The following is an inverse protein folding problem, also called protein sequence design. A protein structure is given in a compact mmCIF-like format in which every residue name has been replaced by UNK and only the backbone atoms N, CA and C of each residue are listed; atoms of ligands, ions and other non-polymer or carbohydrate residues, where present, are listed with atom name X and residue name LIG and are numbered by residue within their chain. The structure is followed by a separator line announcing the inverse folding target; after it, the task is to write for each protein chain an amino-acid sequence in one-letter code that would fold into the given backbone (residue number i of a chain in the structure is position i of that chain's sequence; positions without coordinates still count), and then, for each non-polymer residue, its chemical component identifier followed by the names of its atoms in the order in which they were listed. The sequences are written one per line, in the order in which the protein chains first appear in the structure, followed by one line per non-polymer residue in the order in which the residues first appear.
data_IF_293398149641
#
_entry.id   IF_293398149641
#
_cell.length_a   1.000
_cell.length_b   1.000
_cell.length_c   1.000
_cell.angle_alpha   90.00
_cell.angle_beta   90.00
_cell.angle_gamma   90.00
#
_symmetry.space_group_name_H-M   'P 1'
#
loop_
_entity.id
_entity.type
_entity.pdbx_description
1 polymer ?
#
# COMPACT_ATOMS: atom_id res chain seq x y z
N UNK A 1 14.44 21.58 -23.22
CA UNK A 1 13.61 20.40 -22.95
C UNK A 1 12.37 20.84 -22.34
N UNK A 2 11.28 20.39 -22.77
CA UNK A 2 9.73 20.35 -22.38
C UNK A 2 9.60 19.49 -21.95
N UNK A 3 8.99 19.31 -20.56
CA UNK A 3 8.57 18.45 -19.78
C UNK A 3 7.06 18.58 -19.86
N UNK A 4 6.02 17.75 -20.75
CA UNK A 4 4.76 17.59 -21.47
C UNK A 4 4.01 17.12 -19.79
N UNK A 5 3.53 17.91 -18.86
CA UNK A 5 2.92 17.39 -18.37
C UNK A 5 1.14 17.18 -18.59
N UNK A 6 1.17 15.63 -19.15
CA UNK A 6 -0.08 15.17 -19.36
C UNK A 6 -0.78 15.17 -18.41
N UNK A 7 -2.27 15.98 -17.89
CA UNK A 7 -2.77 15.82 -17.59
C UNK A 7 -4.17 15.45 -18.50
N UNK A 8 -5.02 14.50 -17.98
CA UNK A 8 -5.96 13.73 -18.49
C UNK A 8 -5.77 12.52 -18.44
N UNK A 9 -6.03 11.27 -17.45
CA UNK A 9 -7.36 10.09 -17.88
C UNK A 9 -7.74 9.73 -16.48
N UNK A 10 -7.98 10.09 -15.22
CA UNK A 10 -8.92 9.18 -14.18
C UNK A 10 -9.23 9.62 -12.90
N UNK A 11 -9.85 10.71 -13.32
CA UNK A 11 -10.23 12.33 -12.81
C UNK A 11 -12.20 11.56 -12.14
N UNK A 12 -12.26 11.02 -13.18
CA UNK A 12 -14.23 10.27 -12.86
C UNK A 12 -14.50 8.51 -12.00
N UNK A 13 -13.54 8.08 -11.23
CA UNK A 13 -13.69 6.84 -11.11
C UNK A 13 -13.23 7.03 -9.29
N UNK A 14 -12.27 8.50 -8.60
CA UNK A 14 -12.14 8.25 -7.45
C UNK A 14 -13.29 8.25 -6.38
N UNK A 15 -13.80 7.30 -6.00
CA UNK A 15 -15.81 7.25 -4.86
C UNK A 15 -15.25 7.03 -3.82
N UNK A 16 -13.46 6.90 -3.20
CA UNK A 16 -13.25 7.43 -2.09
C UNK A 16 -12.04 8.23 -1.60
N UNK A 17 -12.32 9.34 -1.46
CA UNK A 17 -12.19 10.55 -0.64
C UNK A 17 -10.45 10.52 -0.12
N UNK A 18 -10.26 9.61 0.08
CA UNK A 18 -8.43 9.30 0.79
C UNK A 18 -7.64 8.73 -0.56
N UNK A 19 -6.17 9.48 0.41
CA UNK A 19 -5.56 9.41 -0.57
C UNK A 19 -4.15 8.25 -0.99
N UNK A 20 -3.92 7.37 -1.60
CA UNK A 20 -2.70 6.33 -1.73
C UNK A 20 -1.37 6.60 -2.31
N UNK A 21 -0.68 6.58 -1.58
CA UNK A 21 0.79 6.91 -1.71
C UNK A 21 1.66 5.45 -1.51
N UNK A 22 2.75 5.26 -2.81
CA UNK A 22 3.28 3.97 -2.34
C UNK A 22 4.66 4.68 -2.38
N UNK A 23 5.58 3.85 -0.99
CA UNK A 23 6.90 4.22 -0.91
C UNK A 23 7.60 3.32 -1.35
N UNK A 24 9.21 3.78 -1.88
CA UNK A 24 9.85 2.77 -2.23
C UNK A 24 11.18 3.12 -2.15
N UNK A 25 12.35 2.20 -2.36
CA UNK A 25 14.01 2.84 -2.23
C UNK A 25 14.49 2.40 -3.30
N UNK A 26 16.03 3.42 -3.86
CA UNK A 26 16.80 2.97 -5.16
C UNK A 26 17.29 1.34 -4.77
N UNK A 27 17.55 1.27 -3.27
CA UNK A 27 18.37 0.08 -2.76
C UNK A 27 18.30 -0.57 -1.29
N UNK A 28 18.04 -1.45 -1.46
CA UNK A 28 17.84 -2.26 -0.33
C UNK A 28 18.88 -1.62 0.98
N UNK A 29 17.75 -1.47 2.26
CA UNK A 29 18.81 -0.76 3.11
C UNK A 29 18.56 0.69 3.57
N UNK A 30 17.85 1.37 2.15
CA UNK A 30 17.55 2.90 2.86
C UNK A 30 16.45 3.28 3.61
N UNK A 31 16.14 2.48 3.99
CA UNK A 31 15.08 2.30 5.57
C UNK A 31 13.80 2.82 5.07
N UNK A 32 13.99 2.68 3.81
CA UNK A 32 12.15 3.17 3.44
C UNK A 32 10.90 3.07 4.52
N UNK A 33 10.70 1.57 4.99
CA UNK A 33 9.95 0.94 5.95
C UNK A 33 10.15 1.81 7.14
N UNK A 34 10.98 2.59 7.98
CA UNK A 34 11.46 3.44 8.81
C UNK A 34 10.91 4.84 8.27
N UNK A 35 10.69 5.12 7.15
CA UNK A 35 10.41 6.14 6.95
C UNK A 35 8.36 6.15 6.73
N UNK A 36 8.56 4.67 6.24
CA UNK A 36 7.06 4.76 6.10
C UNK A 36 5.96 5.45 7.36
N UNK A 37 6.60 4.17 8.67
CA UNK A 37 6.12 4.11 9.40
C UNK A 37 6.42 5.18 10.68
N UNK A 38 7.42 5.99 10.36
CA UNK A 38 7.62 7.53 10.92
C UNK A 38 6.69 9.09 10.44
N UNK A 39 6.61 8.42 8.85
CA UNK A 39 5.46 9.78 8.40
C UNK A 39 3.93 9.25 8.79
N UNK A 40 3.60 7.94 8.58
CA UNK A 40 1.94 7.71 8.94
C UNK A 40 1.70 7.81 10.63
N UNK A 41 2.80 7.93 11.53
CA UNK A 41 2.78 8.37 12.43
C UNK A 41 2.33 9.64 13.05
N UNK A 42 3.34 10.32 12.24
CA UNK A 42 3.28 11.84 12.39
C UNK A 42 1.75 12.60 11.59
N UNK A 43 1.39 11.72 10.64
CA UNK A 43 0.00 12.10 9.54
C UNK A 43 -1.02 11.82 10.68
N UNK A 44 -1.10 10.44 11.19
CA UNK A 44 -2.43 10.18 12.17
C UNK A 44 -2.14 11.11 13.45
N UNK A 45 -1.26 11.38 13.59
CA UNK A 45 -1.20 12.26 15.11
C UNK A 45 -1.28 13.88 15.10
N UNK A 46 -0.91 14.38 13.54
CA UNK A 46 -0.93 15.63 13.81
C UNK A 46 -2.45 16.36 12.74
N UNK A 47 -3.11 15.17 12.04
CA UNK A 47 -4.13 15.32 11.06
C UNK A 47 -5.79 14.68 12.25
N UNK A 48 -4.87 13.61 13.11
CA UNK A 48 -6.35 13.24 13.64
C UNK A 48 -7.14 12.21 12.20
N UNK A 49 -6.47 11.64 11.40
CA UNK A 49 -7.31 10.99 9.97
C UNK A 49 -7.09 10.11 10.07
N UNK A 50 -7.55 9.10 9.35
CA UNK A 50 -7.43 7.71 9.88
C UNK A 50 -6.42 7.29 8.64
N UNK A 51 -5.30 6.59 9.11
CA UNK A 51 -4.44 6.41 8.23
C UNK A 51 -3.76 4.86 8.09
N UNK A 52 -3.27 4.12 7.13
CA UNK A 52 -3.09 2.77 7.35
C UNK A 52 -1.28 2.82 6.63
N UNK A 53 -1.12 1.92 6.97
CA UNK A 53 0.31 1.57 6.60
C UNK A 53 0.12 0.16 6.21
N UNK A 54 0.38 -0.12 4.82
CA UNK A 54 -0.06 -1.32 4.20
C UNK A 54 1.56 -2.17 3.74
N UNK A 55 1.98 -3.26 4.29
CA UNK A 55 3.20 -3.75 3.28
C UNK A 55 2.56 -4.17 1.85
N UNK A 56 3.29 -3.70 1.00
CA UNK A 56 2.68 -4.70 -0.41
C UNK A 56 2.60 -5.60 -0.74
N UNK A 57 3.02 -6.71 -0.31
CA UNK A 57 3.23 -8.25 -0.37
C UNK A 57 1.48 -8.32 0.04
N UNK A 58 1.26 -7.72 1.39
CA UNK A 58 0.14 -8.15 2.16
C UNK A 58 -1.56 -7.67 1.15
N UNK A 59 -1.01 -6.84 0.27
CA UNK A 59 -2.23 -6.64 -0.31
C UNK A 59 -2.17 -7.28 -1.59
N UNK A 60 -1.40 -8.57 -1.99
CA UNK A 60 -1.77 -9.73 -3.04
C UNK A 60 -2.75 -10.96 -1.77
N UNK A 61 -2.95 -10.60 -0.63
CA UNK A 61 -3.50 -11.59 0.14
C UNK A 61 -5.06 -11.10 0.55
N UNK A 62 -5.05 -9.98 0.13
CA UNK A 62 -6.15 -8.86 0.38
C UNK A 62 -7.72 -9.38 -0.38
N UNK A 63 -8.50 -10.08 -0.24
CA UNK A 63 -9.69 -10.18 -1.09
C UNK A 63 -10.50 -9.02 -1.21
N UNK A 64 -11.02 -9.24 -1.95
CA UNK A 64 -12.43 -7.93 -1.96
C UNK A 64 -13.74 -8.34 -0.44
N UNK A 65 -13.99 -9.81 -0.39
CA UNK A 65 -14.86 -9.40 0.83
C UNK A 65 -13.65 -9.05 2.25
N UNK A 66 -12.87 -9.01 1.89
CA UNK A 66 -11.69 -8.69 3.16
C UNK A 66 -12.16 -7.24 3.51
N UNK A 67 -12.70 -6.15 2.06
CA UNK A 67 -12.12 -5.09 2.79
C UNK A 67 -13.60 -4.43 3.47
N UNK A 68 -14.82 -5.20 3.64
CA UNK A 68 -16.21 -4.91 4.32
C UNK A 68 -15.60 -5.64 5.77
N UNK A 69 -14.54 -5.71 5.70
CA UNK A 69 -14.06 -6.65 7.29
C UNK A 69 -12.97 -5.81 7.52
N UNK A 70 -12.10 -4.67 6.84
CA UNK A 70 -11.21 -4.01 6.97
C UNK A 70 -10.81 -3.29 8.49
N UNK A 71 -12.12 -3.78 9.73
CA UNK A 71 -11.41 -3.73 10.95
C UNK A 71 -10.79 -4.83 11.39
N UNK A 72 -10.74 -5.89 11.06
CA UNK A 72 -10.26 -7.34 11.67
C UNK A 72 -9.12 -7.84 10.98
N UNK A 73 -8.70 -7.25 10.20
CA UNK A 73 -7.69 -7.45 9.49
C UNK A 73 -6.61 -6.82 9.66
N UNK A 74 -6.64 -5.44 9.67
CA UNK A 74 -5.76 -4.50 10.57
C UNK A 74 -5.76 -4.41 11.83
N UNK A 75 -4.28 -4.73 11.94
CA UNK A 75 -4.16 -4.30 13.37
C UNK A 75 -3.73 -2.93 14.03
N UNK A 76 -4.92 -2.22 14.67
CA UNK A 76 -4.75 -0.93 15.08
C UNK A 76 -3.75 -0.76 16.35
N UNK A 77 -2.56 -0.07 15.56
CA UNK A 77 -1.81 0.14 16.57
C UNK A 77 -1.73 1.36 17.66
N UNK A 78 -0.46 1.21 18.76
CA UNK A 78 -0.78 1.90 19.88
C UNK A 78 -0.95 3.70 19.48
N UNK A 79 -1.14 4.21 18.23
CA UNK A 79 -0.88 5.39 17.89
C UNK A 79 -2.26 5.29 17.42
N UNK A 80 -3.33 6.38 17.61
CA UNK A 80 -4.45 6.96 17.75
C UNK A 80 -4.71 7.22 16.08
N UNK A 81 -5.57 6.53 15.07
CA UNK A 81 -6.08 6.30 14.07
C UNK A 81 -5.06 5.98 13.21
N UNK A 82 -4.17 5.41 13.26
CA UNK A 82 -3.47 4.57 12.93
C UNK A 82 -3.18 2.63 12.74
N UNK A 83 -3.67 2.35 11.63
CA UNK A 83 -3.67 1.11 11.44
C UNK A 83 -2.61 0.26 10.71
N UNK A 84 -2.44 -0.92 10.62
CA UNK A 84 -1.18 -1.58 10.02
C UNK A 84 -1.49 -3.16 9.66
N UNK A 85 -1.49 -3.25 8.01
CA UNK A 85 -1.77 -4.04 7.62
C UNK A 85 0.12 -4.98 7.23
N UNK A 86 0.33 -5.61 8.23
CA UNK A 86 1.17 -6.61 7.60
C UNK A 86 1.40 -7.93 6.81
N UNK A 87 1.83 -8.13 5.90
CA UNK A 87 1.83 -9.42 4.91
C UNK A 87 2.39 -10.46 6.12
N UNK A 88 1.72 -11.64 5.83
CA UNK A 88 1.53 -13.10 7.04
C UNK A 88 2.46 -13.82 6.46
N UNK A 89 4.17 -13.73 7.17
CA UNK A 89 4.89 -14.52 6.86
C UNK A 89 4.78 -15.54 7.74
N UNK A 90 4.94 -16.70 6.65
CA UNK A 90 4.12 -18.00 7.55
C UNK A 90 4.61 -18.56 8.68
N UNK A 91 4.59 -18.22 9.84
CA UNK A 91 4.52 -18.51 11.02
C UNK A 91 3.73 -19.39 11.68
N UNK A 92 2.78 -20.38 10.61
CA UNK A 92 2.11 -21.25 11.34
C UNK A 92 1.85 -22.37 10.12
N UNK A 93 3.25 -23.53 10.99
CA UNK A 93 3.03 -25.11 10.66
C UNK A 93 3.28 -25.32 9.13
N UNK A 94 4.77 -25.76 8.86
CA UNK A 94 4.60 -26.99 8.20
C UNK A 94 3.63 -27.36 7.17
N UNK A 95 4.15 -26.31 6.11
CA UNK A 95 3.57 -26.77 4.09
C UNK A 95 4.31 -26.08 3.52
N UNK A 96 4.98 -26.75 3.01
CA UNK A 96 5.78 -26.74 2.11
C UNK A 96 4.70 -25.13 0.91
N UNK A 97 6.25 -24.53 0.85
CA UNK A 97 5.71 -23.12 -0.47
C UNK A 97 5.23 -23.82 -1.72
N UNK A 98 4.00 -24.32 -1.84
CA UNK A 98 3.65 -23.80 -3.42
C UNK A 98 3.95 -22.63 -3.78
N UNK A 99 5.49 -22.74 -4.52
CA UNK A 99 5.98 -21.96 -5.34
C UNK A 99 4.87 -21.44 -6.78
N UNK A 100 3.68 -21.05 -6.33
CA UNK A 100 3.09 -20.25 -7.35
C UNK A 100 2.86 -18.73 -7.29
N UNK A 101 3.79 -17.96 -7.38
CA UNK A 101 3.77 -16.51 -7.35
C UNK A 101 2.65 -16.01 -8.38
N UNK A 102 1.46 -15.58 -7.33
CA UNK A 102 0.40 -15.43 -7.63
C UNK A 102 0.30 -14.18 -8.51
N UNK A 103 0.21 -13.88 -9.93
CA UNK A 103 0.30 -12.26 -10.92
C UNK A 103 -0.46 -11.49 -10.10
N UNK A 104 -0.08 -10.46 -9.88
CA UNK A 104 -0.82 -9.47 -9.11
C UNK A 104 -2.08 -9.15 -9.52
N UNK A 105 -2.28 -9.13 -10.93
CA UNK A 105 -3.65 -9.18 -11.57
C UNK A 105 -4.74 -10.44 -12.16
N UNK A 106 -4.64 -11.51 -11.71
CA UNK A 106 -5.78 -12.74 -12.19
C UNK A 106 -6.45 -12.69 -11.44
N UNK A 107 -6.37 -12.36 -10.07
CA UNK A 107 -7.96 -11.82 -8.90
C UNK A 107 -8.58 -10.55 -9.28
N UNK A 108 -8.41 -9.90 -9.99
CA UNK A 108 -9.24 -8.94 -10.25
C UNK A 108 -10.59 -9.06 -11.04
N UNK A 109 -11.09 -10.25 -11.69
CA UNK A 109 -11.56 -10.52 -12.23
C UNK A 109 -13.55 -10.17 -11.14
N UNK A 110 -13.34 -9.62 -10.35
CA UNK A 110 -14.75 -8.99 -9.44
C UNK A 110 -14.77 -7.37 -9.81
N UNK A 111 -13.82 -6.97 -10.34
CA UNK A 111 -13.92 -5.71 -10.53
C UNK A 111 -13.82 -4.54 -9.23
N UNK A 112 -13.61 -4.91 -8.45
CA UNK A 112 -13.51 -4.21 -6.93
C UNK A 112 -11.92 -3.81 -6.83
N UNK A 113 -11.73 -3.18 -6.74
CA UNK A 113 -10.21 -2.41 -6.99
C UNK A 113 -9.67 -1.97 -5.24
N UNK A 114 -8.87 -3.49 -5.05
CA UNK A 114 -7.94 -3.02 -3.45
C UNK A 114 -7.76 -1.74 -2.97
N UNK A 115 -7.22 -0.70 -3.89
CA UNK A 115 -6.50 0.84 -3.56
C UNK A 115 -7.98 1.10 -3.71
N UNK A 116 -8.75 1.56 -4.06
CA UNK A 116 -10.13 1.70 -3.72
C UNK A 116 -10.77 1.38 -2.53
N UNK A 117 -10.81 0.63 -2.29
CA UNK A 117 -11.35 -0.13 -1.02
C UNK A 117 -10.75 0.85 -0.27
N UNK A 118 -9.05 0.75 0.07
CA UNK A 118 -8.54 1.34 0.85
C UNK A 118 -8.61 3.09 1.01
N UNK A 119 -8.90 3.38 -0.18
CA UNK A 119 -9.59 4.58 -0.31
C UNK A 119 -11.12 5.29 0.15
N UNK A 120 -11.38 4.47 -0.09
CA UNK A 120 -12.86 4.41 0.85
C UNK A 120 -12.80 4.34 2.25
N UNK A 121 -11.96 3.62 2.98
CA UNK A 121 -11.99 3.66 4.49
C UNK A 121 -10.71 3.95 5.28
N UNK A 122 -9.70 4.76 4.80
CA UNK A 122 -8.66 5.89 4.79
C UNK A 122 -8.41 6.62 4.45
N UNK A 123 -8.46 8.06 5.35
CA UNK A 123 -7.73 9.11 4.19
C UNK A 123 -6.60 9.36 3.49
N UNK A 124 -5.69 8.07 4.57
CA UNK A 124 -4.55 7.98 3.82
C UNK A 124 -3.77 6.86 3.85
N UNK A 125 -3.36 6.32 2.83
CA UNK A 125 -3.05 4.69 3.02
C UNK A 125 -1.81 4.78 2.20
N UNK A 126 -0.56 4.73 3.02
CA UNK A 126 0.91 4.37 3.17
C UNK A 126 1.28 3.07 2.25
N UNK A 127 1.51 2.83 0.94
CA UNK A 127 2.25 1.43 0.89
C UNK A 127 3.26 1.07 1.29
N UNK A 128 4.05 0.87 1.89
CA UNK A 128 5.71 0.08 2.11
C UNK A 128 5.73 -1.14 1.04
N UNK A 129 6.23 -0.63 -0.14
CA UNK A 129 7.07 -1.66 -0.97
C UNK A 129 8.66 -1.37 -0.91
N UNK A 130 8.82 -2.62 -0.86
CA UNK A 130 10.18 -3.17 -0.97
C UNK A 130 11.08 -2.04 -1.85
N UNK A 131 12.72 -2.20 -1.87
CA UNK A 131 13.26 -1.43 -2.94
C UNK A 131 12.70 -1.89 -4.12
N UNK A 132 13.32 -0.88 -5.38
CA UNK A 132 13.49 -1.12 -6.65
C UNK A 132 14.32 -2.28 -6.97
N UNK A 133 15.09 -2.44 -6.69
CA UNK A 133 16.38 -3.46 -6.85
C UNK A 133 15.80 -4.91 -6.43
N UNK A 134 14.70 -4.77 -5.16
CA UNK A 134 14.15 -5.94 -4.50
C UNK A 134 13.17 -6.51 -5.24
N UNK A 135 12.43 -5.89 -6.07
CA UNK A 135 10.94 -5.69 -6.22
C UNK A 135 10.35 -5.06 -7.42
N UNK A 136 9.29 -5.45 -8.06
CA UNK A 136 9.00 -4.59 -9.31
C UNK A 136 7.14 -3.82 -8.38
N UNK A 137 7.10 -4.15 -6.93
CA UNK A 137 6.21 -4.10 -6.71
C UNK A 137 5.52 -2.19 -6.96
N UNK A 138 6.47 -1.67 -6.20
CA UNK A 138 6.31 -0.21 -6.59
C UNK A 138 5.66 0.41 -8.08
N UNK A 139 6.62 -0.18 -9.08
CA UNK A 139 6.72 -0.15 -10.68
C UNK A 139 4.56 -0.48 -10.82
N UNK A 140 4.83 -2.04 -10.56
CA UNK A 140 3.07 -2.43 -10.72
C UNK A 140 1.78 -1.54 -10.38
N UNK A 141 2.30 -1.08 -9.28
CA UNK A 141 1.55 -0.06 -7.80
C UNK A 141 0.77 1.18 -8.71
N UNK A 142 2.48 2.00 -9.21
CA UNK A 142 2.47 3.12 -9.87
C UNK A 142 1.23 3.90 -10.93
N UNK A 143 0.50 3.12 -11.51
CA UNK A 143 -0.48 3.51 -12.55
C UNK A 143 -1.73 3.58 -11.55
N UNK A 144 -1.92 2.64 -10.81
CA UNK A 144 -3.08 2.68 -9.91
C UNK A 144 -2.77 3.71 -8.29
N UNK A 145 -2.12 4.05 -7.93
CA UNK A 145 -1.85 5.03 -6.64
C UNK A 145 -1.93 6.56 -7.06
N UNK A 146 -1.99 7.53 -5.84
CA UNK A 146 -2.53 8.91 -6.45
C UNK A 146 -0.29 9.32 -6.74
N UNK A 147 0.77 8.46 -5.85
CA UNK A 147 1.99 9.13 -6.45
C UNK A 147 2.78 7.72 -5.51
N UNK A 148 3.70 8.17 -6.06
CA UNK A 148 5.39 7.08 -5.63
C UNK A 148 6.55 8.24 -4.98
N UNK A 149 6.71 8.10 -3.86
CA UNK A 149 7.55 8.34 -3.35
C UNK A 149 9.06 7.69 -3.16
N UNK A 150 9.82 7.89 -3.63
CA UNK A 150 11.18 7.53 -3.38
C UNK A 150 12.33 7.67 -2.33
N UNK A 151 13.04 6.97 -1.54
CA UNK A 151 13.00 7.32 -0.04
C UNK A 151 14.49 6.91 -0.59
N UNK A 152 15.84 7.78 -0.69
CA UNK A 152 17.24 7.69 -1.04
C UNK A 152 17.93 7.97 0.40
N UNK A 153 19.13 7.48 0.66
CA UNK A 153 20.08 7.12 1.46
C UNK A 153 20.84 8.95 1.52
N UNK A 154 21.07 9.73 2.64
CA UNK A 154 21.95 10.34 2.05
C UNK A 154 23.37 10.94 2.02
#
# INVERSE_FOLDING_TARGET
MQFLLTDGRSEIMRRGGGSVIAFTAANEGEGVSHVVHFFAEKLATQTGKRTAVVQAPALRDLRVADFMKIPGRFAQTSVANLWLLASKTSDEGGRTPSNKEKPWREDLEWGLDPLQALAANFSYTLIDCPSLGASCEAEMLAPDVDGVVLVVEA
#
